data_IF_725103948758
#
_entry.id   IF_725103948758
#
_cell.length_a   1.000
_cell.length_b   1.000
_cell.length_c   1.000
_cell.angle_alpha   90.00
_cell.angle_beta   90.00
_cell.angle_gamma   90.00
#
_symmetry.space_group_name_H-M   'P 1'
#
loop_
_entity.id
_entity.type
_entity.pdbx_description
1 polymer ?
#
# COMPACT_ATOMS: atom_id res chain seq x y z
N UNK A 1 10.70 2.32 -6.11
CA UNK A 1 10.44 3.51 -5.61
C UNK A 1 11.43 4.63 -5.29
N UNK A 2 10.87 5.74 -4.96
CA UNK A 2 12.21 6.43 -5.11
C UNK A 2 13.63 6.18 -4.00
N UNK A 3 13.48 5.77 -3.44
CA UNK A 3 14.61 5.54 -2.67
C UNK A 3 15.36 4.60 -3.46
N UNK A 4 14.57 3.62 -4.19
CA UNK A 4 15.43 2.41 -5.21
C UNK A 4 16.22 3.08 -6.03
N UNK A 5 15.76 3.96 -6.82
CA UNK A 5 16.29 4.61 -7.44
C UNK A 5 17.39 5.39 -7.17
N UNK A 6 17.31 6.43 -5.74
CA UNK A 6 18.78 6.83 -5.17
C UNK A 6 19.59 5.69 -5.32
N UNK A 7 19.52 4.80 -4.61
CA UNK A 7 20.71 3.53 -4.79
C UNK A 7 21.15 3.19 -6.31
N UNK A 8 20.34 3.04 -7.04
CA UNK A 8 20.42 2.66 -8.56
C UNK A 8 21.41 3.42 -8.62
N UNK A 9 21.13 4.87 -8.63
CA UNK A 9 22.29 5.98 -9.12
C UNK A 9 23.53 6.12 -7.93
N UNK A 10 23.61 5.80 -7.13
CA UNK A 10 24.57 5.68 -5.71
C UNK A 10 25.71 4.51 -6.72
N UNK A 11 25.32 3.33 -6.70
CA UNK A 11 25.73 2.46 -7.41
C UNK A 11 26.33 2.65 -8.89
N UNK A 12 25.81 3.65 -9.64
CA UNK A 12 25.97 3.94 -11.18
C UNK A 12 27.58 5.02 -10.62
N UNK A 13 27.11 5.66 -9.70
CA UNK A 13 28.05 6.72 -9.20
C UNK A 13 29.81 6.07 -8.98
N UNK A 14 29.54 5.00 -7.82
CA UNK A 14 30.84 4.31 -7.28
C UNK A 14 31.12 3.52 -8.39
N UNK A 15 31.19 2.91 -9.79
CA UNK A 15 31.50 2.98 -10.72
C UNK A 15 31.88 3.65 -11.94
N UNK A 16 31.72 5.04 -11.36
CA UNK A 16 32.35 6.50 -11.97
C UNK A 16 31.58 6.22 -13.47
N UNK A 17 30.40 5.77 -13.55
CA UNK A 17 29.53 5.87 -14.82
C UNK A 17 28.59 7.06 -14.87
N UNK A 18 28.66 7.49 -15.92
CA UNK A 18 27.66 8.90 -16.22
C UNK A 18 26.58 8.82 -15.60
N UNK A 19 25.58 9.63 -15.30
CA UNK A 19 24.24 9.69 -15.43
C UNK A 19 23.61 10.09 -16.81
N UNK A 20 23.22 9.74 -17.37
CA UNK A 20 21.91 9.94 -18.32
C UNK A 20 21.12 11.54 -18.11
N UNK A 21 20.85 11.86 -19.40
CA UNK A 21 20.49 13.78 -18.93
C UNK A 21 18.94 13.20 -18.78
N UNK A 22 18.10 12.04 -19.42
CA UNK A 22 16.59 11.50 -18.64
C UNK A 22 16.92 11.26 -17.29
N UNK A 23 17.82 10.73 -16.41
CA UNK A 23 17.96 10.16 -15.02
C UNK A 23 18.20 11.46 -14.28
N UNK A 24 19.29 12.43 -14.96
CA UNK A 24 19.51 13.90 -14.16
C UNK A 24 18.15 14.95 -14.13
N UNK A 25 16.80 15.08 -15.21
CA UNK A 25 15.90 15.55 -15.75
C UNK A 25 14.95 14.67 -14.52
N UNK A 26 14.63 13.79 -14.41
CA UNK A 26 13.98 13.58 -13.82
C UNK A 26 13.98 13.23 -12.01
N UNK A 27 15.28 13.10 -11.94
CA UNK A 27 15.89 13.59 -10.38
C UNK A 27 15.47 15.04 -10.26
N UNK A 28 15.26 15.94 -10.99
CA UNK A 28 15.39 17.40 -10.29
C UNK A 28 13.83 18.20 -10.80
N UNK A 29 12.91 17.16 -11.01
CA UNK A 29 11.47 17.04 -11.14
C UNK A 29 10.78 18.11 -9.94
N UNK A 30 10.13 19.35 -9.97
CA UNK A 30 9.34 20.18 -9.22
C UNK A 30 8.67 19.16 -8.18
N UNK A 31 8.90 19.28 -7.49
CA UNK A 31 7.93 17.93 -5.86
C UNK A 31 6.64 18.70 -5.68
N UNK A 32 6.34 20.15 -5.47
CA UNK A 32 5.14 21.00 -5.46
C UNK A 32 4.44 20.27 -6.36
N UNK A 33 4.61 20.54 -7.57
CA UNK A 33 3.83 20.47 -8.86
C UNK A 33 3.73 19.50 -9.23
N UNK A 34 4.04 17.89 -9.02
CA UNK A 34 4.21 16.55 -9.31
C UNK A 34 2.83 16.09 -9.46
N UNK A 35 1.76 16.97 -8.28
CA UNK A 35 0.52 16.00 -8.43
C UNK A 35 -0.28 17.43 -8.31
N UNK A 36 -0.81 17.06 -9.90
CA UNK A 36 -2.37 18.45 -9.88
C UNK A 36 -3.34 18.84 -8.79
N UNK A 37 -3.73 19.84 -8.11
CA UNK A 37 -4.51 19.94 -7.17
C UNK A 37 -5.94 19.44 -7.72
N UNK A 38 -6.88 19.22 -7.38
CA UNK A 38 -7.77 19.45 -7.72
C UNK A 38 -8.66 21.00 -7.53
N UNK A 39 -9.57 21.74 -8.33
CA UNK A 39 -9.77 22.79 -8.55
C UNK A 39 -11.47 22.77 -7.43
N UNK A 40 -11.05 23.45 -6.45
CA UNK A 40 -12.67 23.76 -5.48
C UNK A 40 -13.45 22.11 -5.06
N UNK A 41 -11.91 21.64 -4.60
CA UNK A 41 -12.37 20.20 -4.38
C UNK A 41 -13.13 20.57 -2.36
N UNK A 42 -13.77 19.62 -2.23
CA UNK A 42 -14.73 19.62 -0.89
C UNK A 42 -14.21 18.29 -0.16
N UNK A 43 -13.53 18.34 1.17
CA UNK A 43 -13.83 16.81 1.81
C UNK A 43 -14.92 15.77 1.11
N UNK A 44 -14.50 14.33 0.48
CA UNK A 44 -15.07 13.57 -0.01
C UNK A 44 -14.29 12.12 -0.02
N UNK A 45 -15.28 11.32 -0.55
CA UNK A 45 -14.76 9.77 -0.21
C UNK A 45 -13.87 9.38 -0.27
N UNK A 46 -12.85 10.27 -1.54
CA UNK A 46 -11.21 9.93 -2.10
C UNK A 46 -10.14 9.87 -0.68
N UNK A 47 -10.54 11.18 0.71
CA UNK A 47 -9.79 10.22 1.51
C UNK A 47 -10.47 9.84 2.92
N UNK A 48 -11.64 8.47 2.95
CA UNK A 48 -12.06 7.65 3.40
C UNK A 48 -10.77 6.81 4.06
N UNK A 49 -10.52 6.61 5.47
CA UNK A 49 -9.34 5.56 5.98
C UNK A 49 -8.38 7.03 5.96
N UNK A 50 -8.11 7.75 5.54
CA UNK A 50 -7.25 9.23 5.56
C UNK A 50 -7.20 10.22 6.91
N UNK A 51 -8.48 10.59 7.28
CA UNK A 51 -8.36 11.55 8.49
C UNK A 51 -8.66 10.81 9.79
N UNK A 52 -7.60 11.55 11.06
CA UNK A 52 -7.97 11.08 11.71
C UNK A 52 -9.36 11.72 12.81
N UNK A 53 -9.80 10.41 13.03
CA UNK A 53 -10.83 11.24 13.85
C UNK A 53 -10.43 11.34 14.92
N UNK A 54 -11.37 12.60 15.94
CA UNK A 54 -11.10 12.48 17.03
C UNK A 54 -11.07 10.92 18.01
N UNK A 55 -10.25 11.06 19.05
CA UNK A 55 -10.76 9.79 19.62
C UNK A 55 -12.09 9.77 20.39
N UNK A 56 -13.01 9.12 20.75
CA UNK A 56 -14.35 9.01 21.50
C UNK A 56 -13.43 9.34 22.79
N UNK A 57 -14.18 10.85 23.67
CA UNK A 57 -13.54 11.14 24.83
C UNK A 57 -14.31 9.99 26.15
N UNK A 58 -13.55 8.68 26.43
CA UNK A 58 -13.73 8.74 27.55
C UNK A 58 -12.39 7.83 28.17
N UNK A 59 -11.48 6.75 27.38
CA UNK A 59 -10.63 6.37 27.93
C UNK A 59 -8.97 6.35 27.76
N UNK A 60 -8.15 6.12 28.82
CA UNK A 60 -6.41 6.43 28.96
C UNK A 60 -6.39 5.23 27.69
N UNK A 61 -5.77 5.81 26.74
CA UNK A 61 -5.08 4.22 26.08
C UNK A 61 -4.30 3.17 26.41
N UNK A 62 -5.01 1.85 26.21
CA UNK A 62 -4.25 1.01 26.83
C UNK A 62 -3.23 0.42 26.50
N UNK A 63 -2.56 -0.01 27.75
CA UNK A 63 -0.84 -0.14 27.49
C UNK A 63 -0.97 -1.29 26.06
N UNK A 64 0.01 -0.63 25.58
CA UNK A 64 0.45 -1.64 24.18
C UNK A 64 1.05 -3.07 24.39
N UNK A 65 0.21 -4.25 23.56
CA UNK A 65 0.87 -5.66 23.94
C UNK A 65 2.15 -5.58 23.29
N UNK A 66 2.97 -6.78 24.33
CA UNK A 66 4.18 -7.77 23.80
C UNK A 66 3.78 -7.89 22.11
N UNK A 67 5.06 -7.07 21.17
CA UNK A 67 5.10 -7.38 20.14
C UNK A 67 6.21 -8.07 19.90
N UNK A 68 6.67 -8.77 18.45
CA UNK A 68 7.71 -8.97 17.94
C UNK A 68 8.04 -8.72 16.72
N UNK A 69 9.17 -8.73 15.84
CA UNK A 69 9.64 -8.89 14.15
C UNK A 69 9.85 -10.67 14.07
N UNK A 70 9.43 -10.66 13.18
CA UNK A 70 10.10 -12.52 12.40
C UNK A 70 9.71 -12.11 10.82
N UNK A 71 10.91 -12.92 10.19
CA UNK A 71 10.80 -13.19 9.00
C UNK A 71 10.42 -14.32 8.10
N UNK A 72 9.56 -14.80 7.52
CA UNK A 72 8.57 -15.45 6.85
C UNK A 72 9.11 -15.39 5.46
N UNK A 73 9.87 -16.46 4.79
CA UNK A 73 10.21 -17.01 3.46
C UNK A 73 9.81 -17.77 2.91
N UNK A 74 9.05 -17.48 2.15
CA UNK A 74 7.84 -18.25 0.82
C UNK A 74 9.54 -18.61 -0.73
N UNK A 75 9.09 -19.75 -0.85
CA UNK A 75 10.02 -20.25 -2.05
C UNK A 75 9.42 -19.94 -3.38
N UNK A 76 10.05 -19.76 -4.12
CA UNK A 76 9.39 -19.49 -5.95
C UNK A 76 7.92 -20.29 -6.02
N UNK A 77 8.05 -21.65 -5.47
CA UNK A 77 7.09 -22.58 -5.94
C UNK A 77 5.89 -22.63 -5.30
N UNK A 78 6.06 -22.32 -3.56
CA UNK A 78 5.01 -21.80 -2.84
C UNK A 78 4.22 -20.25 -3.39
N UNK A 79 5.08 -19.71 -3.77
CA UNK A 79 4.42 -17.92 -4.85
C UNK A 79 3.71 -19.02 -5.56
N UNK A 80 4.22 -19.52 -6.60
CA UNK A 80 3.58 -20.33 -7.63
C UNK A 80 2.35 -20.54 -6.91
N UNK A 81 2.10 -21.71 -6.65
CA UNK A 81 1.04 -22.05 -6.21
C UNK A 81 0.15 -21.48 -5.31
N UNK A 82 0.73 -20.66 -4.27
CA UNK A 82 -0.28 -19.49 -3.79
C UNK A 82 -1.23 -18.95 -5.03
N UNK A 83 -0.10 -18.26 -5.99
CA UNK A 83 -1.15 -17.53 -7.23
C UNK A 83 -2.10 -19.14 -8.27
N UNK A 84 -1.83 -19.73 -7.87
CA UNK A 84 -2.32 -20.62 -9.18
C UNK A 84 -3.58 -21.50 -8.32
N UNK A 85 -3.41 -21.36 -6.83
CA UNK A 85 -4.78 -21.72 -6.22
C UNK A 85 -5.54 -20.06 -5.97
N UNK A 86 -5.18 -19.19 -5.41
CA UNK A 86 -6.33 -18.11 -5.53
C UNK A 86 -6.78 -17.72 -7.34
N UNK A 87 -6.01 -18.29 -8.43
CA UNK A 87 -6.55 -17.54 -9.86
C UNK A 87 -7.61 -18.58 -9.97
N UNK A 88 -7.68 -19.75 -9.72
CA UNK A 88 -8.94 -20.58 -9.89
C UNK A 88 -10.29 -19.95 -9.09
N UNK A 89 -10.11 -19.65 -7.71
CA UNK A 89 -11.06 -18.85 -7.09
C UNK A 89 -11.16 -17.65 -6.97
N UNK A 90 -10.90 -16.43 -8.41
CA UNK A 90 -11.34 -15.82 -8.67
C UNK A 90 -12.96 -15.02 -8.58
N UNK A 91 -13.12 -13.81 -8.21
CA UNK A 91 -14.79 -13.07 -8.59
C UNK A 91 -14.87 -13.41 -9.93
N UNK A 92 -15.93 -13.45 -10.63
CA UNK A 92 -15.87 -13.81 -11.82
C UNK A 92 -15.72 -12.02 -12.52
N UNK A 93 -15.49 -11.28 -12.25
CA UNK A 93 -15.15 -9.96 -12.53
C UNK A 93 -13.56 -9.16 -12.60
N UNK A 94 -12.92 -10.41 -12.04
CA UNK A 94 -11.64 -9.75 -11.46
C UNK A 94 -10.56 -10.64 -12.96
N UNK A 95 -10.14 -10.20 -13.83
CA UNK A 95 -9.70 -11.05 -14.78
C UNK A 95 -8.21 -11.66 -14.85
N UNK A 96 -7.42 -11.25 -13.69
CA UNK A 96 -6.30 -11.30 -12.97
C UNK A 96 -5.87 -11.19 -11.81
N UNK A 97 -4.74 -11.96 -11.19
CA UNK A 97 -3.74 -11.15 -10.21
C UNK A 97 -2.79 -11.47 -10.11
N UNK A 98 -1.86 -10.44 -9.40
CA UNK A 98 -0.38 -10.82 -9.26
C UNK A 98 -0.12 -11.88 -7.87
N UNK A 99 1.13 -12.36 -8.23
CA UNK A 99 1.53 -12.97 -7.02
C UNK A 99 1.92 -12.42 -6.38
N UNK A 100 1.63 -10.56 -5.56
CA UNK A 100 1.74 -9.92 -5.14
C UNK A 100 0.03 -10.10 -4.08
N UNK A 101 -0.79 -10.34 -5.01
CA UNK A 101 -2.05 -9.75 -4.51
C UNK A 101 -2.55 -11.34 -3.77
N UNK A 102 -1.91 -12.26 -4.25
CA UNK A 102 -1.98 -14.08 -3.41
C UNK A 102 -1.66 -13.59 -2.60
N UNK A 103 -0.01 -13.37 -2.51
CA UNK A 103 0.79 -13.15 -0.94
C UNK A 103 -0.19 -12.46 0.22
N UNK A 104 -0.65 -11.31 -0.10
CA UNK A 104 -0.97 -10.54 0.47
C UNK A 104 -2.58 -10.83 0.99
N UNK A 105 -3.37 -11.23 0.42
CA UNK A 105 -4.52 -12.13 0.55
C UNK A 105 -4.34 -13.21 1.20
N UNK A 106 -3.30 -14.05 1.03
CA UNK A 106 -3.24 -15.19 1.95
C UNK A 106 -2.13 -14.95 3.49
N UNK A 107 -1.45 -13.48 3.21
CA UNK A 107 -1.04 -12.88 5.07
C UNK A 107 -2.40 -12.77 5.78
N UNK A 108 -3.47 -11.91 4.71
CA UNK A 108 -4.89 -11.48 5.58
C UNK A 108 -5.26 -12.58 6.00
N UNK A 109 -5.89 -13.40 5.30
CA UNK A 109 -6.60 -14.54 5.74
C UNK A 109 -5.70 -15.46 6.89
N UNK A 110 -4.74 -15.42 6.88
CA UNK A 110 -3.57 -16.40 8.04
C UNK A 110 -3.51 -15.35 9.37
N UNK A 111 -3.37 -14.04 9.04
CA UNK A 111 -3.82 -13.83 10.45
C UNK A 111 -5.10 -13.43 10.80
N UNK A 112 -6.25 -13.44 9.67
CA UNK A 112 -7.49 -13.45 10.31
C UNK A 112 -8.22 -14.67 10.99
N UNK A 113 -7.35 -15.75 10.32
CA UNK A 113 -7.79 -16.95 11.09
C UNK A 113 -6.98 -16.98 12.32
N UNK A 114 -5.77 -16.80 12.76
CA UNK A 114 -5.29 -16.35 14.29
C UNK A 114 -6.06 -15.67 14.75
N UNK A 115 -6.30 -14.44 14.66
CA UNK A 115 -7.33 -13.50 15.26
C UNK A 115 -8.34 -14.18 15.87
N UNK A 116 -9.08 -15.04 15.20
CA UNK A 116 -10.58 -15.32 15.44
C UNK A 116 -10.33 -16.00 16.99
N UNK A 117 -9.20 -16.89 17.20
CA UNK A 117 -8.64 -17.64 18.61
C UNK A 117 -9.06 -16.25 20.00
N UNK A 118 -9.40 -15.31 19.51
CA UNK A 118 -9.25 -14.06 20.28
C UNK A 118 -10.26 -12.56 20.01
N UNK A 119 -11.38 -12.78 19.16
CA UNK A 119 -11.59 -11.98 18.83
C UNK A 119 -13.18 -12.48 18.07
N UNK A 120 -14.26 -11.84 17.95
CA UNK A 120 -15.21 -12.45 17.55
C UNK A 120 -15.40 -12.26 15.78
N UNK A 121 -16.55 -13.08 15.20
CA UNK A 121 -16.29 -13.38 13.98
C UNK A 121 -16.63 -12.27 13.02
N UNK A 122 -17.57 -11.60 13.48
CA UNK A 122 -18.09 -10.37 12.96
C UNK A 122 -16.82 -9.02 13.20
N UNK A 123 -16.39 -9.33 14.07
CA UNK A 123 -15.19 -8.26 14.14
C UNK A 123 -14.29 -7.46 12.54
N UNK A 124 -14.44 -6.48 12.66
CA UNK A 124 -14.08 -5.91 11.46
C UNK A 124 -12.90 -5.87 11.32
N UNK A 125 -11.91 -5.82 9.81
CA UNK A 125 -10.89 -5.94 9.72
C UNK A 125 -10.98 -4.61 8.88
N UNK A 126 -9.35 -4.60 8.45
CA UNK A 126 -9.06 -3.57 7.10
C UNK A 126 -7.48 -3.83 6.64
N UNK A 127 -7.79 -3.92 5.35
CA UNK A 127 -6.07 -4.02 4.79
C UNK A 127 -5.99 -2.99 4.08
N UNK A 128 -4.76 -2.45 4.45
CA UNK A 128 -4.40 -0.74 4.28
C UNK A 128 -2.75 -1.44 3.67
N UNK A 129 -2.75 -1.35 1.99
CA UNK A 129 -1.98 -2.09 1.12
C UNK A 129 -1.25 -0.31 0.84
N UNK A 130 0.26 -0.31 1.09
CA UNK A 130 0.76 0.79 -0.15
C UNK A 130 0.84 0.75 -1.18
N UNK A 131 0.70 1.09 -2.09
CA UNK A 131 0.57 1.39 -3.74
C UNK A 131 1.73 3.00 -4.21
N UNK A 132 2.72 2.23 -5.30
CA UNK A 132 3.41 3.21 -5.89
C UNK A 132 2.48 3.73 -7.18
N UNK A 133 2.33 5.35 -6.67
CA UNK A 133 0.87 6.28 -7.60
C UNK A 133 1.58 6.71 -8.99
N UNK A 134 2.75 6.17 -8.85
CA UNK A 134 3.30 7.14 -9.99
C UNK A 134 2.75 6.95 -11.54
N UNK A 135 2.49 6.06 -11.90
CA UNK A 135 2.04 5.23 -13.31
C UNK A 135 1.05 5.91 -12.66
N UNK A 136 0.02 5.72 -12.08
CA UNK A 136 -1.44 6.55 -12.06
C UNK A 136 -1.59 7.70 -12.33
N UNK A 137 -0.25 8.46 -12.26
CA UNK A 137 -0.36 10.10 -12.10
C UNK A 137 0.93 10.74 -13.54
N UNK A 138 1.02 9.59 -13.91
CA UNK A 138 2.28 9.92 -15.48
C UNK A 138 3.11 10.26 -14.61
N UNK A 139 3.91 10.24 -13.82
CA UNK A 139 5.00 10.49 -13.40
C UNK A 139 6.42 9.65 -13.49
N UNK A 140 7.34 9.54 -14.33
CA UNK A 140 8.21 8.79 -14.29
C UNK A 140 8.23 7.63 -13.34
N UNK A 141 8.52 6.08 -13.34
CA UNK A 141 9.27 5.35 -11.96
C UNK A 141 10.44 5.49 -11.64
N UNK A 142 11.19 6.29 -12.25
CA UNK A 142 12.31 6.58 -11.69
C UNK A 142 12.27 8.04 -11.06
N UNK A 143 10.93 8.39 -10.78
CA UNK A 143 11.73 9.35 -9.93
C UNK A 143 11.53 9.35 -8.63
N UNK A 144 12.42 10.04 -8.30
CA UNK A 144 12.85 9.93 -6.56
C UNK A 144 11.94 10.50 -5.53
N UNK A 145 11.13 11.24 -5.83
CA UNK A 145 10.30 11.77 -4.35
C UNK A 145 9.24 10.49 -3.84
N UNK A 146 8.63 11.12 -3.44
CA UNK A 146 7.62 10.72 -2.15
C UNK A 146 6.16 10.75 -3.20
N UNK A 147 5.81 9.10 -3.65
CA UNK A 147 4.24 9.29 -4.39
C UNK A 147 3.90 7.96 -4.20
N UNK A 148 3.47 7.74 -3.04
CA UNK A 148 2.64 6.78 -2.64
C UNK A 148 1.45 6.70 -2.04
N UNK A 149 0.25 6.19 -2.45
CA UNK A 149 -0.98 6.48 -1.86
C UNK A 149 -1.35 4.74 -0.99
N UNK A 150 -2.02 4.49 -0.34
CA UNK A 150 -2.55 3.23 -0.11
C UNK A 150 -4.00 2.75 -0.62
N UNK A 151 -3.97 1.48 -0.57
CA UNK A 151 -5.35 1.03 -0.91
C UNK A 151 -5.91 0.48 0.36
N UNK A 152 -7.42 0.50 0.04
CA UNK A 152 -8.47 0.12 1.60
C UNK A 152 -8.99 -1.17 1.30
N UNK A 153 -9.33 -1.89 2.13
CA UNK A 153 -10.01 -3.24 1.80
C UNK A 153 -10.27 -3.89 3.22
N UNK A 154 -12.41 -3.41 3.44
CA UNK A 154 -12.67 -3.44 4.30
C UNK A 154 -13.10 -4.87 4.42
N UNK A 155 -13.19 -6.00 5.20
CA UNK A 155 -13.96 -7.14 6.17
C UNK A 155 -14.25 -7.57 6.85
N UNK A 156 -14.82 -8.76 7.38
CA UNK A 156 -15.36 -8.89 9.13
C UNK A 156 -13.51 -10.59 8.77
N UNK A 157 -13.31 -10.54 9.95
CA UNK A 157 -12.58 -11.86 10.66
C UNK A 157 -13.09 -12.60 9.76
N UNK A 158 -13.93 -13.46 10.27
CA UNK A 158 -14.32 -14.74 9.80
C UNK A 158 -14.69 -14.67 7.92
N UNK A 159 -15.00 -13.68 7.27
CA UNK A 159 -15.38 -13.71 5.73
C UNK A 159 -14.16 -13.90 5.60
N UNK A 160 -12.77 -12.87 5.58
CA UNK A 160 -11.08 -12.99 5.55
C UNK A 160 -10.78 -14.56 5.51
N UNK A 161 -11.10 -15.05 6.67
CA UNK A 161 -10.56 -16.34 7.05
C UNK A 161 -11.25 -17.46 6.17
N UNK A 162 -12.10 -16.97 6.10
CA UNK A 162 -12.85 -18.63 5.28
C UNK A 162 -13.44 -18.87 4.14
N UNK A 163 -13.05 -17.58 3.22
CA UNK A 163 -13.57 -17.07 1.77
C UNK A 163 -12.32 -18.06 1.05
N UNK A 164 -12.41 -18.14 -0.77
CA UNK A 164 -11.58 -19.00 -1.05
C UNK A 164 -10.71 -17.67 -1.12
N UNK A 165 -9.28 -18.08 -1.29
CA UNK A 165 -7.86 -17.19 -1.31
C UNK A 165 -8.02 -16.13 -2.54
N UNK A 166 -8.64 -17.02 -3.60
CA UNK A 166 -8.89 -15.82 -4.68
C UNK A 166 -10.14 -14.68 -4.77
N UNK A 167 -10.96 -14.94 -3.49
CA UNK A 167 -12.17 -13.87 -3.53
C UNK A 167 -11.21 -12.40 -2.65
N UNK A 168 -10.50 -13.18 -1.74
CA UNK A 168 -9.72 -12.20 -0.80
C UNK A 168 -8.53 -11.19 -1.30
N UNK A 169 -7.87 -12.09 -2.70
CA UNK A 169 -7.10 -11.43 -3.65
C UNK A 169 -7.76 -10.59 -4.82
N UNK A 170 -8.77 -11.43 -5.14
CA UNK A 170 -9.84 -9.87 -6.31
C UNK A 170 -10.50 -8.59 -5.36
N UNK A 171 -10.56 -9.04 -4.16
CA UNK A 171 -11.27 -7.51 -3.30
C UNK A 171 -9.81 -7.03 -3.28
N UNK A 172 -8.63 -7.16 -3.07
CA UNK A 172 -7.30 -6.58 -3.27
C UNK A 172 -7.05 -5.93 -4.64
N UNK A 173 -7.36 -6.75 -5.26
CA UNK A 173 -6.92 -6.14 -6.86
C UNK A 173 -7.66 -5.25 -7.72
N UNK A 174 -9.41 -5.47 -6.91
CA UNK A 174 -10.45 -4.30 -7.23
C UNK A 174 -10.05 -2.62 -6.73
N UNK A 175 -9.37 -2.54 -6.05
CA UNK A 175 -8.50 -1.41 -5.14
C UNK A 175 -7.81 -1.15 -6.27
N UNK A 176 -7.35 -1.06 -6.89
CA UNK A 176 -6.17 -0.57 -7.75
C UNK A 176 -6.26 -0.10 -9.44
N UNK A 177 -7.46 0.44 -9.54
CA UNK A 177 -8.23 1.70 -10.26
C UNK A 177 -7.59 2.15 -10.66
N UNK A 178 -7.01 2.67 -11.85
CA UNK A 178 -5.93 3.71 -12.29
C UNK A 178 -6.57 4.96 -12.25
N UNK A 179 -7.97 5.36 -12.40
CA UNK A 179 -8.53 6.65 -12.15
C UNK A 179 -9.12 6.58 -10.73
N UNK A 180 -9.13 5.73 -10.17
CA UNK A 180 -9.71 5.86 -8.75
C UNK A 180 -7.97 6.44 -7.58
N UNK A 181 -6.89 5.45 -7.69
CA UNK A 181 -5.78 5.83 -7.14
C UNK A 181 -5.47 7.17 -7.49
N UNK A 182 -5.31 7.38 -8.93
CA UNK A 182 -5.35 9.13 -9.12
C UNK A 182 -5.78 9.59 -8.45
N UNK A 183 -7.46 9.84 -8.50
CA UNK A 183 -8.30 10.63 -7.49
C UNK A 183 -8.31 10.81 -6.65
N UNK A 184 -7.96 9.36 -5.60
CA UNK A 184 -7.77 9.64 -4.57
C UNK A 184 -5.85 10.66 -4.03
N UNK A 185 -5.36 10.34 -4.97
CA UNK A 185 -3.82 11.13 -5.21
C UNK A 185 -3.75 12.58 -4.57
N UNK A 186 -4.60 13.10 -5.62
CA UNK A 186 -4.86 14.31 -6.12
C UNK A 186 -5.62 14.97 -4.92
N UNK A 187 -6.45 14.68 -4.35
CA UNK A 187 -7.53 14.40 -3.46
C UNK A 187 -6.83 15.12 -2.06
N UNK A 188 -6.08 13.68 -1.53
CA UNK A 188 -4.86 13.82 -0.80
C UNK A 188 -4.09 15.01 -0.85
N UNK A 189 -3.73 14.84 -1.48
CA UNK A 189 -2.48 16.36 -1.76
C UNK A 189 -2.91 17.25 -2.07
N UNK A 190 -4.39 17.46 -1.69
CA UNK A 190 -5.34 19.10 -2.58
C UNK A 190 -5.19 19.42 -1.00
N UNK A 191 -5.78 18.91 -0.03
CA UNK A 191 -6.64 18.83 1.03
C UNK A 191 -4.95 18.36 2.29
N UNK A 192 -4.18 18.20 2.05
CA UNK A 192 -2.56 18.55 2.35
C UNK A 192 -2.08 19.75 2.20
N UNK A 193 -2.39 20.75 1.62
CA UNK A 193 -2.15 21.58 0.82
C UNK A 193 -2.29 22.95 1.55
N UNK A 194 -3.43 22.88 2.25
CA UNK A 194 -3.48 23.43 3.21
C UNK A 194 -3.03 23.37 4.75
N UNK A 195 -2.42 24.35 5.47
CA UNK A 195 -1.77 23.97 6.54
C UNK A 195 -2.45 23.40 7.63
N UNK A 196 -4.10 24.14 7.87
CA UNK A 196 -4.25 23.57 9.04
C UNK A 196 -4.56 21.81 8.95
N UNK A 197 -4.81 21.22 8.19
CA UNK A 197 -5.42 20.12 8.26
C UNK A 197 -4.44 19.19 7.85
N UNK A 198 -3.64 19.43 7.97
CA UNK A 198 -1.92 18.05 8.14
C UNK A 198 -1.66 17.62 8.91
N UNK A 199 -2.04 18.06 9.83
CA UNK A 199 -1.90 17.60 11.53
C UNK A 199 -3.19 15.89 11.43
N UNK A 200 -4.15 16.05 10.91
CA UNK A 200 -5.00 15.17 10.74
C UNK A 200 -5.15 14.03 9.66
N UNK A 201 -4.12 14.36 9.07
CA UNK A 201 -3.95 13.38 8.03
C UNK A 201 -2.91 12.28 8.54
N UNK A 202 -3.58 10.79 8.33
CA UNK A 202 -2.64 9.75 8.02
C UNK A 202 -2.81 8.48 7.20
N UNK A 203 -1.72 7.87 6.51
CA UNK A 203 -2.71 6.72 5.47
C UNK A 203 -3.14 5.13 5.96
N UNK A 204 -3.22 5.77 7.33
CA UNK A 204 -3.74 4.61 8.42
C UNK A 204 -4.24 5.37 9.84
N UNK A 205 -5.09 6.33 8.90
CA UNK A 205 -5.73 7.08 10.18
C UNK A 205 -6.93 6.36 10.94
N UNK A 206 -7.57 5.37 10.70
CA UNK A 206 -8.83 4.24 10.97
C UNK A 206 -8.33 3.29 11.43
N UNK A 207 -6.86 2.66 11.32
CA UNK A 207 -6.51 1.56 11.37
C UNK A 207 -6.07 0.91 13.02
N UNK A 208 -6.92 0.05 13.40
CA UNK A 208 -6.88 -0.34 14.19
C UNK A 208 -5.61 -1.95 14.27
N UNK A 209 -4.70 -1.24 15.17
CA UNK A 209 -3.78 -2.53 14.76
C UNK A 209 -3.47 -3.87 16.16
N UNK A 210 -4.97 -4.16 16.38
CA UNK A 210 -5.78 -5.50 16.92
C UNK A 210 -6.33 -6.60 15.62
N UNK A 211 -6.81 -6.08 14.63
CA UNK A 211 -7.55 -6.30 13.52
C UNK A 211 -6.90 -6.23 12.17
N UNK A 212 -6.08 -5.39 11.74
CA UNK A 212 -5.90 -4.66 10.50
C UNK A 212 -4.39 -5.05 10.52
N UNK A 213 -3.91 -4.88 8.89
CA UNK A 213 -3.08 -4.99 8.35
C UNK A 213 -2.68 -4.19 7.68
N UNK A 214 -1.42 -3.18 7.79
CA UNK A 214 -0.66 -2.23 7.03
C UNK A 214 0.44 -2.75 6.21
N UNK A 215 0.31 -2.95 5.27
CA UNK A 215 1.35 -3.74 4.10
C UNK A 215 1.82 -2.79 3.32
N UNK A 216 3.23 -2.59 3.39
CA UNK A 216 4.02 -2.41 1.60
C UNK A 216 4.98 -3.59 1.31
N UNK A 217 4.57 -3.51 -0.05
CA UNK A 217 5.16 -4.41 -0.93
C UNK A 217 6.63 -3.46 -1.17
N UNK A 218 7.83 -4.39 -0.93
CA UNK A 218 8.93 -3.87 -1.70
C UNK A 218 9.73 -4.85 -3.01
N UNK A 219 8.67 -6.01 -2.87
CA UNK A 219 8.87 -7.06 -3.61
C UNK A 219 9.43 -6.72 -5.50
N UNK A 220 9.32 -5.36 -6.32
CA UNK A 220 9.60 -4.95 -6.88
C UNK A 220 10.98 -3.86 -6.80
N UNK A 221 11.52 -3.55 -5.97
CA UNK A 221 12.69 -2.95 -5.58
C UNK A 221 13.56 -3.94 -6.37
N UNK A 222 14.59 -3.46 -7.16
CA UNK A 222 16.11 -3.71 -7.74
C UNK A 222 17.47 -3.69 -7.00
N UNK A 223 16.73 -3.47 -5.65
CA UNK A 223 18.56 -3.94 -4.40
C UNK A 223 18.94 -4.92 -5.06
N UNK A 224 18.39 -5.69 -5.32
CA UNK A 224 19.71 -7.08 -5.40
C UNK A 224 20.64 -7.24 -6.77
N UNK A 225 20.57 -6.03 -7.81
CA UNK A 225 21.19 -5.72 -9.21
C UNK A 225 21.96 -5.06 -8.51
N UNK A 226 22.34 -4.06 -7.61
CA UNK A 226 23.52 -2.76 -7.16
C UNK A 226 24.77 -3.64 -6.54
N UNK A 227 25.85 -3.42 -7.69
CA UNK A 227 27.23 -3.90 -6.97
C UNK A 227 28.01 -2.82 -6.28
N UNK A 228 27.46 -1.46 -6.46
CA UNK A 228 28.73 -0.63 -5.69
C UNK A 228 30.06 -0.65 -6.49
N UNK A 229 30.31 -0.95 -7.68
CA UNK A 229 31.98 -1.50 -8.30
C UNK A 229 32.44 -2.49 -7.30
#
# INVERSE_FOLDING_TARGET
>A
TGQDELIRLLSKACRDEAFLEQEISTMNLDRKTIVPPLKKYELGPELDHQIIKPPPTTDAPPTPPKASWAFFSFSPQALSALKDNATQTLDGKTGFISTDDALSAFIWQSVSRARLARLDDSTSTLFCRAVDVRTQLDVPKNYPGILQNMTYSVSKLSQVANEPLGIVASRLRSELGREDLRRRTQAMVTYLHDQANRTKVSVTADANPSTDIMLSSWAKLKCWEYDFG
#
